data_IF_768898157060
#
_entry.id   IF_768898157060
#
_cell.length_a   1.000
_cell.length_b   1.000
_cell.length_c   1.000
_cell.angle_alpha   90.00
_cell.angle_beta   90.00
_cell.angle_gamma   90.00
#
_symmetry.space_group_name_H-M   'P 1'
#
loop_
_entity.id
_entity.type
_entity.pdbx_description
1 polymer ?
#
# COMPACT_ATOMS: atom_id res chain seq x y z
N UNK A 1 -2.13 31.97 29.93
CA UNK A 1 -3.22 31.55 28.81
C UNK A 1 -3.01 31.51 27.65
N UNK A 2 -1.68 31.55 26.91
CA UNK A 2 -1.14 30.67 25.47
C UNK A 2 -0.52 29.79 25.19
N UNK A 3 -0.60 28.55 26.78
CA UNK A 3 -0.18 27.44 26.34
C UNK A 3 -1.21 26.38 25.94
N UNK A 4 -2.41 26.52 26.49
CA UNK A 4 -3.67 25.89 26.20
C UNK A 4 -4.30 25.78 24.94
N UNK A 5 -4.03 27.23 23.89
CA UNK A 5 -4.03 27.31 22.83
C UNK A 5 -3.39 26.60 22.02
N UNK A 6 -1.98 25.99 21.66
CA UNK A 6 -0.94 25.92 20.96
C UNK A 6 -1.43 24.07 20.86
N UNK A 7 -1.95 23.48 22.80
CA UNK A 7 -1.95 22.25 22.46
C UNK A 7 -3.41 21.26 21.96
N UNK A 8 -4.75 22.64 21.78
CA UNK A 8 -6.09 22.34 21.52
C UNK A 8 -6.27 22.69 19.55
N UNK A 9 -5.06 23.13 19.52
CA UNK A 9 -4.69 23.21 18.25
C UNK A 9 -3.50 21.72 17.41
N UNK A 10 -3.00 21.78 18.19
CA UNK A 10 -1.95 20.61 17.91
C UNK A 10 -3.17 19.35 17.84
N UNK A 11 -3.64 19.04 18.86
CA UNK A 11 -4.88 18.00 19.22
C UNK A 11 -5.96 17.95 17.79
N UNK A 12 -6.36 19.22 17.54
CA UNK A 12 -7.16 19.39 16.08
C UNK A 12 -6.71 18.86 15.08
N UNK A 13 -5.56 19.54 15.04
CA UNK A 13 -4.83 19.05 13.67
C UNK A 13 -4.13 17.72 13.66
N UNK A 14 -4.01 16.92 14.45
CA UNK A 14 -3.76 15.47 14.89
C UNK A 14 -5.44 14.77 14.46
N UNK A 15 -6.66 15.12 15.12
CA UNK A 15 -7.91 14.65 15.13
C UNK A 15 -8.19 15.02 13.27
N UNK A 16 -7.56 15.62 12.61
CA UNK A 16 -8.31 15.52 11.13
C UNK A 16 -7.19 14.88 10.63
N UNK A 17 -5.85 14.57 10.63
CA UNK A 17 -4.94 13.77 10.10
C UNK A 17 -5.45 12.62 10.05
N UNK A 18 -6.08 12.54 11.42
CA UNK A 18 -6.44 11.05 11.92
C UNK A 18 -8.05 10.58 11.27
N UNK A 19 -8.67 11.90 10.40
CA UNK A 19 -9.86 11.25 9.73
C UNK A 19 -9.43 11.02 7.71
N UNK A 20 -8.66 11.48 7.80
CA UNK A 20 -7.91 11.09 6.55
C UNK A 20 -7.27 10.22 6.23
N UNK A 21 -7.51 9.80 4.46
CA UNK A 21 -7.12 8.40 4.43
C UNK A 21 -5.39 7.95 3.86
N UNK A 22 -5.03 7.40 4.83
CA UNK A 22 -3.25 7.38 4.28
C UNK A 22 -2.79 7.38 2.49
N UNK A 23 -3.37 7.69 2.24
CA UNK A 23 -3.47 6.78 0.69
C UNK A 23 -3.68 8.71 -0.51
N UNK A 24 -5.00 9.10 0.02
CA UNK A 24 -5.16 10.37 -1.16
C UNK A 24 -5.24 11.48 -0.30
N UNK A 25 -5.26 10.91 1.38
CA UNK A 25 -5.36 12.48 2.72
C UNK A 25 -6.65 13.12 2.13
N UNK A 26 -7.32 12.51 2.05
CA UNK A 26 -8.66 12.97 1.50
C UNK A 26 -9.73 12.43 3.13
N UNK A 27 -10.81 12.92 3.25
CA UNK A 27 -11.62 12.03 4.17
C UNK A 27 -12.44 11.36 3.33
N UNK A 28 -12.75 10.30 4.04
CA UNK A 28 -13.08 8.72 3.39
C UNK A 28 -14.20 9.81 3.25
N UNK A 29 -15.10 9.71 2.22
CA UNK A 29 -16.95 10.35 2.05
C UNK A 29 -17.52 9.22 2.45
N UNK A 30 -18.10 8.94 3.66
CA UNK A 30 -18.67 8.10 4.52
C UNK A 30 -20.06 7.53 4.01
N UNK A 31 -20.61 8.81 2.70
CA UNK A 31 -22.42 8.17 2.22
C UNK A 31 -22.05 8.57 0.85
N UNK A 32 -23.08 7.44 0.35
CA UNK A 32 -23.29 7.27 -1.05
C UNK A 32 -24.50 8.78 -1.47
N UNK A 33 -24.13 9.71 -2.03
CA UNK A 33 -25.06 10.83 -2.97
C UNK A 33 -26.81 9.96 -2.92
N UNK A 34 -26.65 9.19 -3.60
CA UNK A 34 -27.86 8.71 -4.11
C UNK A 34 -28.40 7.39 -3.14
N UNK A 35 -28.16 7.01 -2.87
CA UNK A 35 -29.29 5.83 -1.83
C UNK A 35 -28.58 6.50 0.48
N UNK A 36 -27.67 7.56 0.28
CA UNK A 36 -27.61 8.28 1.45
C UNK A 36 -27.12 7.27 2.88
N UNK A 37 -26.25 5.63 2.34
CA UNK A 37 -26.16 4.50 3.09
C UNK A 37 -24.57 4.90 3.47
N UNK A 38 -23.52 4.50 4.09
CA UNK A 38 -22.40 4.58 3.72
C UNK A 38 -21.57 3.37 2.87
N UNK A 39 -20.73 4.39 2.22
CA UNK A 39 -20.33 3.58 1.00
C UNK A 39 -20.59 2.10 0.51
N UNK A 40 -21.98 1.97 -0.38
CA UNK A 40 -22.57 1.09 -0.70
C UNK A 40 -21.82 0.59 -1.94
N UNK A 41 -21.58 -0.93 -2.16
CA UNK A 41 -20.36 -1.07 -3.41
C UNK A 41 -21.43 -1.34 -4.43
N UNK A 42 -22.56 -1.21 -4.01
CA UNK A 42 -24.38 -1.88 -5.40
C UNK A 42 -24.60 -0.36 -6.43
N UNK A 43 -24.01 0.86 -5.76
CA UNK A 43 -24.24 1.86 -6.42
C UNK A 43 -23.36 2.23 -6.71
N UNK A 44 -21.20 2.25 -5.86
CA UNK A 44 -20.54 2.80 -6.72
C UNK A 44 -19.60 1.36 -7.11
N UNK A 45 -19.47 1.20 -8.51
CA UNK A 45 -18.50 0.45 -8.72
C UNK A 45 -17.29 0.65 -8.19
N UNK A 46 -16.43 -0.11 -7.96
CA UNK A 46 -15.12 -0.17 -7.42
C UNK A 46 -13.92 1.04 -7.78
N UNK A 47 -14.12 1.50 -9.36
CA UNK A 47 -13.46 2.70 -9.94
C UNK A 47 -14.11 3.80 -9.42
N UNK A 48 -15.19 3.80 -8.79
CA UNK A 48 -16.05 4.75 -8.78
C UNK A 48 -15.76 5.75 -6.55
N UNK A 49 -14.99 4.77 -5.89
CA UNK A 49 -14.97 5.47 -5.07
C UNK A 49 -14.03 6.85 -4.87
N UNK A 50 -14.34 7.95 -4.77
CA UNK A 50 -14.01 9.17 -5.02
C UNK A 50 -12.19 9.33 -4.55
N UNK A 51 -12.01 10.26 -4.31
CA UNK A 51 -10.41 10.72 -4.81
C UNK A 51 -9.26 10.27 -4.95
N UNK A 52 -9.30 8.92 -4.18
CA UNK A 52 -7.95 8.08 -4.14
C UNK A 52 -8.58 6.90 -5.37
N UNK A 53 -9.81 6.62 -6.07
CA UNK A 53 -9.71 5.84 -7.42
C UNK A 53 -9.50 6.77 -8.76
N UNK A 54 -9.67 7.75 -8.44
CA UNK A 54 -9.47 8.78 -9.65
C UNK A 54 -7.52 9.27 -9.70
N UNK A 55 -6.82 9.01 -8.24
CA UNK A 55 -5.51 9.35 -8.27
C UNK A 55 -4.72 8.05 -9.01
N UNK A 56 -5.54 6.95 -8.33
CA UNK A 56 -4.86 5.66 -8.83
C UNK A 56 -5.19 5.38 -10.42
N UNK A 57 -6.24 5.56 -10.87
CA UNK A 57 -6.40 5.98 -12.12
C UNK A 57 -5.54 6.81 -13.05
N UNK A 58 -5.15 8.05 -12.57
CA UNK A 58 -4.39 8.81 -13.21
C UNK A 58 -2.64 8.03 -13.33
N UNK A 59 -2.64 7.40 -12.27
CA UNK A 59 -1.64 6.42 -11.76
C UNK A 59 -1.65 5.04 -13.29
N UNK A 60 -2.80 4.73 -13.26
CA UNK A 60 -2.89 3.36 -13.91
C UNK A 60 -2.00 3.84 -15.20
N UNK A 61 -2.75 5.35 -15.85
CA UNK A 61 -2.39 5.10 -17.35
C UNK A 61 -0.60 5.04 -17.66
N UNK A 62 -0.17 5.24 -17.09
CA UNK A 62 1.12 5.08 -16.96
C UNK A 62 1.82 3.35 -16.78
N UNK A 63 0.65 2.90 -16.00
CA UNK A 63 1.71 1.68 -15.60
C UNK A 63 1.35 0.52 -16.68
N UNK A 64 2.34 -0.36 -17.10
CA UNK A 64 2.45 -1.30 -17.56
C UNK A 64 2.81 -2.24 -16.78
N UNK A 65 2.73 -3.59 -17.40
CA UNK A 65 3.02 -5.05 -16.92
C UNK A 65 4.69 -4.84 -17.41
N UNK A 66 5.42 -5.29 -16.80
CA UNK A 66 6.97 -5.55 -17.22
C UNK A 66 7.02 -6.72 -18.16
N UNK A 67 6.55 -7.51 -17.77
CA UNK A 67 6.25 -9.23 -18.93
C UNK A 67 5.57 -8.37 -19.89
N UNK A 68 4.35 -8.18 -20.47
CA UNK A 68 3.55 -8.54 -21.23
C UNK A 68 2.94 -6.86 -21.98
N UNK A 69 3.65 -5.73 -20.80
CA UNK A 69 3.04 -4.62 -21.32
C UNK A 69 1.82 -4.34 -21.48
N UNK A 70 0.76 -5.10 -21.34
CA UNK A 70 -0.43 -4.67 -20.81
C UNK A 70 -0.69 -3.69 -19.77
N UNK A 71 -1.94 -2.98 -19.66
CA UNK A 71 -1.88 -1.88 -18.90
C UNK A 71 -2.38 -2.76 -17.43
N UNK A 72 -1.60 -2.27 -15.94
CA UNK A 72 -2.05 -2.90 -14.85
C UNK A 72 -2.93 -1.27 -14.01
N UNK A 73 -4.07 -1.28 -13.42
CA UNK A 73 -4.78 -0.53 -12.60
C UNK A 73 -4.50 -1.21 -11.10
N UNK A 74 -3.73 -0.36 -10.45
CA UNK A 74 -3.52 -0.19 -9.36
C UNK A 74 -5.33 0.34 -8.93
N UNK A 75 -5.75 -0.84 -8.06
CA UNK A 75 -7.10 -0.14 -7.83
C UNK A 75 -7.69 0.19 -5.79
N UNK A 76 -7.95 0.75 -5.48
CA UNK A 76 -8.35 0.92 -3.95
C UNK A 76 -9.48 1.20 -3.88
N UNK A 77 -10.17 0.10 -2.65
CA UNK A 77 -11.14 0.22 -2.67
C UNK A 77 -11.74 0.72 -1.07
N UNK A 78 -12.86 0.99 -0.34
CA UNK A 78 -12.89 0.74 0.81
C UNK A 78 -14.74 0.25 1.29
N UNK A 79 -14.48 -0.67 1.98
CA UNK A 79 -16.07 -1.22 2.43
C UNK A 79 -16.74 -0.21 3.56
N UNK A 80 -15.60 0.28 4.51
CA UNK A 80 -16.33 1.10 5.51
C UNK A 80 -15.32 2.43 5.72
N UNK A 81 -15.56 3.62 6.42
CA UNK A 81 -15.19 4.48 6.51
C UNK A 81 -13.41 4.17 7.71
N UNK A 82 -13.91 2.78 7.88
CA UNK A 82 -12.34 2.26 8.19
C UNK A 82 -11.76 1.14 7.77
N UNK A 83 -12.16 0.64 7.14
CA UNK A 83 -11.97 -0.25 6.39
C UNK A 83 -11.81 0.01 4.49
N UNK A 84 -9.85 -0.27 3.91
CA UNK A 84 -9.33 0.08 2.93
C UNK A 84 -8.39 -1.08 2.47
N UNK A 85 -8.63 -1.47 1.40
CA UNK A 85 -8.43 -2.33 0.54
C UNK A 85 -7.65 -1.67 -0.48
N UNK A 86 -5.86 -2.21 -0.66
CA UNK A 86 -5.28 -1.28 -1.61
C UNK A 86 -4.45 -2.28 -2.35
N UNK A 87 -4.26 -2.71 -3.45
CA UNK A 87 -3.87 -2.95 -3.99
C UNK A 87 -2.97 -2.72 -5.90
N UNK A 88 -1.30 -2.57 -4.97
CA UNK A 88 -0.84 -1.67 -6.17
C UNK A 88 -0.45 -2.38 -7.80
N UNK A 89 -1.05 -3.57 -8.09
CA UNK A 89 -0.60 -4.27 -8.87
C UNK A 89 0.92 -4.40 -9.35
N UNK A 90 1.76 -4.04 -8.11
CA UNK A 90 2.91 -4.21 -8.17
C UNK A 90 3.71 -5.82 -7.26
N UNK A 91 4.53 -6.06 -7.87
CA UNK A 91 5.70 -7.02 -7.22
C UNK A 91 6.50 -6.31 -5.80
N UNK A 92 6.17 -7.16 -4.55
CA UNK A 92 6.68 -6.65 -3.54
C UNK A 92 8.37 -6.96 -3.91
N UNK A 93 8.35 -8.25 -4.15
CA UNK A 93 10.09 -8.78 -4.52
C UNK A 93 10.85 -7.94 -4.98
N UNK A 94 10.22 -7.62 -6.47
CA UNK A 94 11.32 -6.93 -7.43
C UNK A 94 10.69 -5.34 -7.62
N UNK A 95 9.53 -5.07 -6.86
CA UNK A 95 9.28 -3.79 -7.06
C UNK A 95 8.53 -3.01 -8.85
N UNK A 96 8.41 -4.23 -9.89
CA UNK A 96 7.95 -4.30 -10.93
C UNK A 96 6.02 -3.99 -10.91
N UNK A 97 5.45 -3.82 -11.61
CA UNK A 97 4.57 -3.32 -12.13
C UNK A 97 4.06 -4.88 -12.86
N UNK A 98 3.01 -5.79 -12.21
CA UNK A 98 2.77 -6.94 -12.75
C UNK A 98 1.12 -7.35 -13.15
N UNK A 99 1.02 -7.74 -14.49
CA UNK A 99 -1.21 -8.15 -14.20
C UNK A 99 -0.81 -8.90 -13.22
N UNK A 100 -2.63 -9.19 -13.33
CA UNK A 100 -3.04 -10.22 -11.85
C UNK A 100 -3.57 -11.62 -12.69
N UNK A 101 -3.80 -11.46 -13.80
CA UNK A 101 -4.26 -12.57 -14.68
C UNK A 101 -3.35 -14.00 -15.00
N UNK A 102 -2.08 -13.48 -15.42
CA UNK A 102 -1.05 -14.38 -16.03
C UNK A 102 0.71 -14.15 -15.78
N UNK A 103 1.30 -13.26 -14.96
CA UNK A 103 2.22 -12.52 -14.46
C UNK A 103 2.29 -13.11 -12.53
N UNK A 104 1.38 -12.85 -12.23
CA UNK A 104 1.55 -13.19 -10.58
C UNK A 104 1.03 -14.42 -9.97
N UNK A 105 1.97 -15.63 -9.83
CA UNK A 105 2.41 -16.62 -9.35
C UNK A 105 1.80 -16.59 -7.69
N UNK A 106 1.82 -15.19 -6.79
CA UNK A 106 1.49 -15.02 -5.31
C UNK A 106 0.83 -14.16 -5.02
N UNK A 107 0.18 -14.53 -4.24
CA UNK A 107 -0.67 -13.39 -3.32
C UNK A 107 -0.24 -13.18 -2.08
N UNK A 108 -0.28 -12.18 -1.40
CA UNK A 108 -0.38 -12.31 0.39
C UNK A 108 -0.44 -11.08 0.60
N UNK A 109 -1.83 -11.04 1.29
CA UNK A 109 -2.72 -9.96 1.95
C UNK A 109 -2.16 -9.90 3.25
N UNK A 110 -1.31 -8.50 3.35
CA UNK A 110 -1.26 -7.90 4.58
C UNK A 110 -2.27 -7.03 5.40
N UNK A 111 -2.55 -7.24 6.41
CA UNK A 111 -3.49 -6.71 7.02
C UNK A 111 -2.49 -5.77 8.16
N UNK A 112 -2.65 -4.21 7.76
CA UNK A 112 -2.59 -2.83 8.62
C UNK A 112 -3.90 -2.62 9.58
N UNK A 113 -3.36 -2.82 11.01
CA UNK A 113 -3.79 -1.67 11.65
C UNK A 113 -3.41 -0.04 12.38
N UNK A 114 -4.03 0.55 11.61
CA UNK A 114 -3.03 2.02 12.41
C UNK A 114 -4.66 2.54 13.54
N UNK A 115 -4.37 2.39 14.26
CA UNK A 115 -5.09 2.87 15.37
C UNK A 115 -4.71 4.23 16.08
N UNK A 116 -5.79 5.21 16.07
CA UNK A 116 -5.64 6.24 16.46
C UNK A 116 -6.75 7.02 17.65
N UNK A 117 -6.26 6.95 18.74
CA UNK A 117 -7.37 7.15 19.38
C UNK A 117 -8.52 5.83 19.75
N UNK A 118 -9.59 5.89 19.84
CA UNK A 118 -10.77 5.00 19.88
C UNK A 118 -11.22 4.72 18.66
N UNK A 119 -10.61 5.21 17.41
CA UNK A 119 -10.79 4.59 16.02
C UNK A 119 -9.98 4.01 15.89
N UNK A 120 -9.90 2.52 15.01
CA UNK A 120 -9.00 1.96 14.06
C UNK A 120 -8.95 2.18 12.57
N UNK A 121 -8.58 2.40 12.01
CA UNK A 121 -8.19 1.79 10.20
C UNK A 121 -7.77 0.98 10.23
N UNK A 122 -8.67 -0.11 9.16
CA UNK A 122 -8.01 -1.40 8.66
C UNK A 122 -7.40 -0.90 7.26
N UNK A 123 -6.37 -1.49 7.19
CA UNK A 123 -5.56 -1.89 5.88
C UNK A 123 -5.44 -2.46 5.34
N UNK A 124 -5.94 -3.30 4.32
CA UNK A 124 -5.11 -4.27 3.81
C UNK A 124 -4.52 -4.36 2.36
N UNK A 125 -3.44 -4.44 2.34
CA UNK A 125 -2.47 -4.71 1.24
C UNK A 125 -2.46 -5.31 0.23
N UNK A 126 -3.10 -5.83 -0.80
CA UNK A 126 -2.35 -6.75 -1.55
C UNK A 126 -0.97 -7.02 -2.09
N UNK A 127 -0.32 -7.69 -1.41
CA UNK A 127 1.07 -8.22 -1.84
C UNK A 127 1.26 -9.21 -3.10
N UNK A 128 2.38 -8.42 -4.23
CA UNK A 128 1.54 -9.45 -5.26
C UNK A 128 3.53 -10.01 -5.45
N UNK A 129 3.79 -11.19 -5.89
CA UNK A 129 4.93 -11.51 -6.55
C UNK A 129 5.16 -12.13 -8.22
N UNK A 130 5.93 -11.72 -8.71
CA UNK A 130 5.62 -12.31 -10.12
C UNK A 130 6.85 -14.00 -10.04
N UNK A 131 6.86 -14.50 -11.00
CA UNK A 131 7.34 -15.95 -10.71
C UNK A 131 8.66 -15.80 -10.65
N UNK A 132 9.24 -14.92 -11.27
CA UNK A 132 11.03 -14.78 -10.38
C UNK A 132 10.96 -14.38 -8.52
N UNK A 133 9.58 -13.84 -8.36
CA UNK A 133 10.15 -13.59 -6.99
C UNK A 133 9.22 -14.25 -6.26
N UNK A 134 8.42 -15.11 -6.84
CA UNK A 134 7.32 -16.37 -5.79
C UNK A 134 8.14 -17.35 -5.06
N UNK A 135 9.45 -17.65 -5.55
CA UNK A 135 10.08 -18.67 -4.99
C UNK A 135 11.40 -18.11 -3.83
N UNK A 136 11.66 -17.31 -3.55
CA UNK A 136 12.02 -16.11 -2.74
C UNK A 136 11.44 -15.33 -2.27
N UNK A 137 10.11 -15.83 -2.38
CA UNK A 137 9.10 -14.77 -1.17
C UNK A 137 9.58 -14.26 -0.23
N UNK A 138 9.63 -15.32 1.17
CA UNK A 138 10.41 -15.23 2.10
C UNK A 138 11.46 -14.33 2.57
N UNK A 139 12.23 -14.32 1.48
CA UNK A 139 13.30 -13.32 2.08
C UNK A 139 13.01 -11.78 1.28
N UNK A 140 11.77 -11.76 1.12
CA UNK A 140 11.60 -10.14 0.51
C UNK A 140 11.85 -10.34 -0.90
N UNK A 141 11.62 -11.62 -2.02
CA UNK A 141 11.81 -11.74 -3.01
C UNK A 141 13.88 -10.76 -3.66
N UNK A 142 13.71 -10.78 -5.12
CA UNK A 142 14.87 -9.95 -5.41
C UNK A 142 15.77 -9.15 -4.18
N UNK A 143 14.52 -7.91 -4.44
CA UNK A 143 15.15 -7.19 -3.30
C UNK A 143 15.46 -7.51 -2.00
N UNK A 144 15.21 -8.07 -1.39
CA UNK A 144 15.52 -8.91 -0.24
C UNK A 144 16.31 -10.14 -0.25
N UNK A 145 16.56 -10.68 -1.47
CA UNK A 145 17.65 -11.38 -1.60
C UNK A 145 19.21 -10.73 -1.94
N UNK A 146 19.13 -9.21 -2.70
CA UNK A 146 20.39 -8.62 -2.57
C UNK A 146 20.96 -8.22 -1.43
N UNK A 147 19.67 -7.46 -0.76
CA UNK A 147 20.16 -6.91 1.04
C UNK A 147 21.51 -8.55 1.55
N UNK A 148 20.64 -9.30 2.14
CA UNK A 148 21.70 -10.70 2.58
C UNK A 148 22.49 -10.95 1.61
N UNK A 149 22.82 -10.74 0.04
CA UNK A 149 24.23 -10.95 -0.20
C UNK A 149 25.18 -9.85 0.12
N UNK A 150 24.40 -8.51 0.13
CA UNK A 150 25.69 -7.34 0.51
C UNK A 150 26.32 -7.66 1.78
N UNK A 151 25.08 -7.99 3.05
CA UNK A 151 25.42 -8.25 4.49
C UNK A 151 26.13 -9.57 4.66
N UNK A 152 26.38 -10.51 4.07
CA UNK A 152 27.29 -11.52 4.21
C UNK A 152 28.40 -11.68 3.39
N UNK A 153 28.20 -10.72 2.40
CA UNK A 153 29.63 -10.49 1.56
C UNK A 153 30.68 -9.04 1.98
N UNK A 154 29.60 -8.29 2.69
CA UNK A 154 30.35 -7.56 3.87
C UNK A 154 31.03 -8.14 5.21
N UNK A 155 30.70 -9.35 6.01
CA UNK A 155 30.97 -9.97 6.78
C UNK A 155 32.32 -10.74 6.34
N UNK A 156 31.88 -11.45 5.50
CA UNK A 156 33.16 -12.23 5.04
C UNK A 156 34.55 -11.36 4.82
N UNK A 157 33.95 -10.35 3.82
CA UNK A 157 35.22 -9.26 3.11
C UNK A 157 35.64 -8.92 4.98
N UNK A 158 35.32 -8.17 5.88
CA UNK A 158 35.54 -7.89 7.48
C UNK A 158 36.60 -8.97 7.79
N UNK A 159 36.10 -10.35 8.04
CA UNK A 159 36.80 -11.20 8.47
C UNK A 159 37.71 -11.58 7.64
N UNK A 160 38.09 -11.99 6.00
CA UNK A 160 39.27 -11.98 5.55
C UNK A 160 40.19 -11.00 5.65
N UNK A 161 39.78 -9.31 5.46
CA UNK A 161 40.59 -8.20 5.54
C UNK A 161 41.39 -8.33 7.02
N UNK A 162 40.46 -8.91 8.11
CA UNK A 162 40.98 -8.87 9.20
C UNK A 162 42.23 -9.90 9.61
N UNK A 163 41.72 -11.27 9.12
CA UNK A 163 42.78 -12.60 9.27
C UNK A 163 44.11 -12.40 8.33
N UNK A 164 44.00 -11.91 7.44
CA UNK A 164 44.87 -11.16 5.90
C UNK A 164 45.52 -10.35 6.41
N UNK A 165 45.32 -9.52 7.21
CA UNK A 165 46.44 -8.79 7.82
C UNK A 165 47.35 -9.22 9.25
#
# INVERSE_FOLDING_TARGET
MQDDTDVKNRRQRMINVARRCNECSEEALGRCPDCRHNLCQDHFPKQQHSPCAEKQMKMAHTQVCYVCSAQVYPDQWSISRTSHFVDQCRCKGCGRYVCDELHTERKIDDVFIIREGLRGHRYQYTARYCDICSPIYLLGGIKGLTRWIVVIGTIVATIFFYLHR
#
